data_IF_206514281357
#
_entry.id   IF_206514281357
#
_cell.length_a   1.000
_cell.length_b   1.000
_cell.length_c   1.000
_cell.angle_alpha   90.00
_cell.angle_beta   90.00
_cell.angle_gamma   90.00
#
_symmetry.space_group_name_H-M   'P 1'
#
loop_
_entity.id
_entity.type
_entity.pdbx_description
1 polymer ?
#
# COMPACT_ATOMS: atom_id res chain seq x y z
N UNK A 1 -18.75 27.23 -40.80
CA UNK A 1 -18.22 27.70 -39.15
C UNK A 1 -18.55 26.54 -38.98
N UNK A 2 -17.82 25.10 -38.96
CA UNK A 2 -16.73 25.13 -38.00
C UNK A 2 -16.00 24.08 -38.73
N UNK A 3 -14.28 24.64 -39.05
CA UNK A 3 -13.59 23.45 -39.35
C UNK A 3 -12.71 22.57 -38.29
N UNK A 4 -13.13 21.52 -37.73
CA UNK A 4 -11.85 20.78 -37.01
C UNK A 4 -11.32 19.88 -37.33
N UNK A 5 -10.01 20.96 -38.04
CA UNK A 5 -8.68 20.67 -38.05
C UNK A 5 -8.14 19.26 -36.94
N UNK A 6 -8.15 18.46 -36.98
CA UNK A 6 -7.65 17.34 -36.06
C UNK A 6 -5.91 17.38 -36.64
N UNK A 7 -5.38 17.91 -35.97
CA UNK A 7 -4.13 18.03 -36.00
C UNK A 7 -2.85 16.52 -35.17
N UNK A 8 -3.60 15.56 -35.69
CA UNK A 8 -2.29 14.66 -35.02
C UNK A 8 -0.87 14.87 -35.28
N UNK A 9 -0.33 15.12 -34.03
CA UNK A 9 1.20 15.15 -33.78
C UNK A 9 2.23 13.74 -33.10
N UNK A 10 1.99 13.25 -34.81
CA UNK A 10 2.84 12.21 -34.87
C UNK A 10 4.15 12.87 -34.60
N UNK A 11 4.71 12.74 -33.00
CA UNK A 11 6.00 13.01 -32.75
C UNK A 11 6.87 11.69 -32.96
N UNK A 12 6.97 11.31 -34.05
CA UNK A 12 7.69 9.61 -34.50
C UNK A 12 9.55 10.73 -34.45
N UNK A 13 9.86 10.25 -33.39
CA UNK A 13 11.44 10.25 -33.27
C UNK A 13 11.96 8.73 -34.16
N UNK A 14 12.03 9.12 -35.16
CA UNK A 14 12.70 8.37 -36.07
C UNK A 14 14.25 8.26 -35.57
N UNK A 15 15.04 8.31 -34.54
CA UNK A 15 16.27 7.80 -33.90
C UNK A 15 15.93 6.83 -33.43
N UNK A 16 16.08 5.71 -33.79
CA UNK A 16 16.58 4.32 -32.93
C UNK A 16 18.07 4.27 -32.47
N UNK A 17 17.98 4.64 -30.85
CA UNK A 17 19.02 4.08 -30.45
C UNK A 17 18.91 2.67 -29.52
N UNK A 18 20.08 2.27 -29.52
CA UNK A 18 19.93 0.57 -28.71
C UNK A 18 20.51 0.87 -27.25
N UNK A 19 20.05 0.06 -26.10
CA UNK A 19 20.31 0.20 -24.91
C UNK A 19 22.43 -0.03 -24.55
N UNK A 20 23.09 -0.69 -25.97
CA UNK A 20 24.55 -0.38 -25.93
C UNK A 20 24.92 0.80 -25.49
N UNK A 21 24.50 1.75 -26.91
CA UNK A 21 24.65 3.49 -26.98
C UNK A 21 24.68 4.49 -25.61
N UNK A 22 23.50 3.83 -24.97
CA UNK A 22 23.37 4.75 -23.55
C UNK A 22 24.26 4.05 -22.27
N UNK A 23 24.78 3.09 -22.61
CA UNK A 23 26.10 2.20 -21.66
C UNK A 23 27.02 2.41 -21.71
N UNK A 24 27.40 2.81 -23.28
CA UNK A 24 29.00 3.27 -23.94
C UNK A 24 29.03 4.83 -23.12
N UNK A 25 27.77 5.66 -23.33
CA UNK A 25 27.77 6.89 -22.81
C UNK A 25 28.03 7.05 -21.37
N UNK A 26 27.14 6.06 -20.93
CA UNK A 26 27.75 6.11 -18.97
C UNK A 26 29.07 5.83 -18.90
N UNK A 27 29.36 4.63 -19.81
CA UNK A 27 31.03 4.44 -19.26
C UNK A 27 31.63 5.21 -19.52
N UNK A 28 31.68 6.42 -20.38
CA UNK A 28 32.80 7.64 -21.09
C UNK A 28 32.64 8.65 -19.64
N UNK A 29 31.15 8.72 -19.49
CA UNK A 29 31.18 9.74 -18.29
C UNK A 29 31.62 9.44 -16.80
N UNK A 30 30.87 7.97 -16.31
CA UNK A 30 30.94 7.36 -14.64
C UNK A 30 31.39 6.33 -15.31
N UNK A 31 32.28 6.09 -13.72
CA UNK A 31 32.86 4.85 -13.31
C UNK A 31 31.58 3.99 -13.04
N UNK A 32 31.35 2.89 -13.22
CA UNK A 32 30.70 1.36 -13.46
C UNK A 32 30.38 1.15 -12.02
N UNK A 33 31.26 1.88 -10.81
CA UNK A 33 31.13 1.57 -9.37
C UNK A 33 29.60 1.64 -8.96
N UNK A 34 28.41 0.86 -9.40
CA UNK A 34 27.43 0.59 -8.67
C UNK A 34 26.24 1.69 -8.26
N UNK A 35 26.65 2.32 -7.45
CA UNK A 35 26.01 3.95 -6.91
C UNK A 35 26.11 4.46 -7.71
N UNK A 36 26.93 5.31 -8.75
CA UNK A 36 26.91 6.17 -9.60
C UNK A 36 25.78 5.81 -10.63
N UNK A 37 25.06 4.53 -10.91
CA UNK A 37 24.19 4.20 -12.27
C UNK A 37 22.68 4.50 -11.68
N UNK A 38 22.84 4.12 -10.32
CA UNK A 38 21.33 4.84 -9.57
C UNK A 38 21.30 6.34 -8.97
N UNK A 39 22.01 6.88 -9.58
CA UNK A 39 22.44 8.54 -8.56
C UNK A 39 21.38 9.27 -9.66
N UNK A 40 20.86 10.42 -8.87
CA UNK A 40 20.49 11.16 -10.27
C UNK A 40 20.49 11.99 -10.59
N UNK A 41 21.90 12.16 -10.67
CA UNK A 41 23.39 12.28 -11.53
C UNK A 41 22.83 11.93 -12.77
N UNK A 42 23.11 10.59 -12.78
CA UNK A 42 23.47 10.00 -13.76
C UNK A 42 22.22 9.70 -14.87
N UNK A 43 21.27 9.74 -13.80
CA UNK A 43 19.77 9.93 -14.62
C UNK A 43 19.58 10.82 -15.38
N UNK A 44 19.56 12.13 -15.13
CA UNK A 44 19.29 13.44 -15.63
C UNK A 44 20.84 13.56 -16.80
N UNK A 45 21.62 12.93 -17.02
CA UNK A 45 22.49 13.05 -17.89
C UNK A 45 22.02 12.10 -19.02
N UNK A 46 21.69 11.15 -18.46
CA UNK A 46 21.05 9.98 -19.27
C UNK A 46 19.56 10.83 -20.42
N UNK A 47 18.86 11.87 -19.83
CA UNK A 47 17.97 12.33 -20.17
C UNK A 47 18.56 13.38 -20.81
N UNK A 48 19.62 13.55 -20.77
CA UNK A 48 20.14 14.79 -21.59
C UNK A 48 20.53 14.55 -22.86
N UNK A 49 21.32 13.25 -22.76
CA UNK A 49 21.91 12.03 -23.54
C UNK A 49 20.57 12.36 -25.03
N UNK A 50 19.23 11.45 -24.34
CA UNK A 50 17.98 11.43 -25.07
C UNK A 50 17.51 12.63 -25.81
N UNK A 51 17.44 13.66 -25.08
CA UNK A 51 16.95 15.09 -25.27
C UNK A 51 17.33 15.65 -26.37
N UNK A 52 19.28 15.52 -26.40
CA UNK A 52 19.85 15.79 -27.86
C UNK A 52 20.17 14.84 -29.13
N UNK A 53 19.78 13.64 -28.68
CA UNK A 53 19.33 12.50 -29.99
C UNK A 53 18.13 12.88 -30.35
N UNK A 54 17.08 13.07 -29.77
CA UNK A 54 15.56 12.63 -29.92
C UNK A 54 15.31 14.09 -30.48
N UNK A 55 16.25 15.73 -30.20
CA UNK A 55 15.29 16.70 -30.64
C UNK A 55 14.56 17.21 -29.49
N UNK A 56 14.29 16.86 -28.12
CA UNK A 56 13.77 17.03 -27.05
C UNK A 56 13.10 18.68 -27.00
N UNK A 57 13.26 18.93 -27.40
CA UNK A 57 13.22 20.71 -26.64
C UNK A 57 11.81 20.66 -27.29
N UNK A 58 11.10 20.36 -27.82
CA UNK A 58 9.43 20.16 -27.72
C UNK A 58 8.46 19.63 -27.42
N UNK A 59 8.94 18.72 -25.91
CA UNK A 59 8.36 17.97 -25.53
C UNK A 59 7.64 18.06 -24.26
N UNK A 60 6.25 17.65 -24.09
CA UNK A 60 5.47 18.33 -22.85
C UNK A 60 5.99 17.75 -21.87
N UNK A 61 5.10 18.72 -20.94
CA UNK A 61 5.97 18.46 -19.73
C UNK A 61 5.29 16.66 -19.28
N UNK A 62 4.02 16.47 -19.60
CA UNK A 62 3.44 14.61 -19.31
C UNK A 62 4.13 13.78 -19.85
N UNK A 63 4.62 14.18 -21.12
CA UNK A 63 6.14 12.87 -21.49
C UNK A 63 7.44 13.21 -21.22
N UNK A 64 7.73 14.48 -20.46
CA UNK A 64 8.98 14.41 -19.87
C UNK A 64 8.79 13.62 -18.95
N UNK A 65 7.53 13.57 -17.99
CA UNK A 65 7.29 12.60 -16.14
C UNK A 65 7.55 11.33 -16.75
N UNK A 66 6.86 10.90 -18.04
CA UNK A 66 6.55 9.81 -18.34
C UNK A 66 8.30 8.75 -18.76
N UNK A 67 9.21 9.62 -19.62
CA UNK A 67 10.35 9.41 -19.88
C UNK A 67 11.71 9.05 -18.61
N UNK A 68 11.16 10.41 -17.67
CA UNK A 68 11.74 10.11 -16.30
C UNK A 68 11.31 8.57 -15.66
N UNK A 69 10.08 8.48 -15.54
CA UNK A 69 9.76 7.34 -15.38
C UNK A 69 10.36 5.91 -16.20
N UNK A 70 10.78 5.91 -17.12
CA UNK A 70 11.21 4.77 -17.86
C UNK A 70 12.75 4.91 -17.82
N UNK A 71 12.90 6.14 -17.61
CA UNK A 71 14.76 6.12 -17.31
C UNK A 71 15.15 5.40 -15.91
N UNK A 72 14.18 5.22 -14.64
CA UNK A 72 14.20 5.22 -13.65
C UNK A 72 14.10 3.65 -13.59
N UNK A 73 13.12 2.99 -14.68
CA UNK A 73 12.73 1.29 -14.68
C UNK A 73 14.17 0.66 -15.43
N UNK A 74 14.20 1.85 -16.26
CA UNK A 74 15.62 1.38 -17.06
C UNK A 74 17.04 1.20 -16.31
N UNK A 75 17.53 2.21 -15.12
CA UNK A 75 17.87 2.61 -13.79
C UNK A 75 18.11 1.16 -13.29
N UNK A 76 16.70 0.60 -12.71
CA UNK A 76 16.95 -0.37 -11.55
C UNK A 76 17.42 -1.48 -12.60
N UNK A 77 16.83 -2.04 -13.36
CA UNK A 77 16.86 -2.80 -14.82
C UNK A 77 18.66 -3.09 -15.28
N UNK A 78 19.14 -2.09 -15.23
CA UNK A 78 20.95 -1.84 -15.47
C UNK A 78 21.55 -2.32 -13.91
N UNK A 79 21.00 -2.04 -13.00
CA UNK A 79 21.38 -2.00 -11.71
C UNK A 79 21.45 -3.97 -11.67
N UNK A 80 20.14 -4.35 -11.24
CA UNK A 80 19.89 -5.32 -11.34
C UNK A 80 20.56 -6.65 -11.81
N UNK A 81 20.64 -5.73 -13.71
CA UNK A 81 21.92 -6.85 -14.21
C UNK A 81 23.42 -7.14 -14.15
N UNK A 82 23.71 -5.59 -13.63
CA UNK A 82 25.03 -5.42 -13.08
C UNK A 82 25.78 -6.08 -11.77
N UNK A 83 24.42 -6.22 -10.58
CA UNK A 83 25.06 -7.27 -9.83
C UNK A 83 24.55 -8.94 -10.13
N UNK A 84 24.42 -9.58 -10.47
CA UNK A 84 24.09 -10.86 -11.46
C UNK A 84 25.67 -11.05 -11.82
N UNK A 85 26.31 -9.47 -12.20
CA UNK A 85 27.37 -10.19 -12.69
C UNK A 85 28.70 -10.31 -12.10
N UNK A 86 28.41 -9.59 -10.52
CA UNK A 86 29.40 -8.99 -9.99
C UNK A 86 30.08 -7.77 -10.54
N UNK A 87 29.50 -6.81 -10.87
CA UNK A 87 29.96 -5.81 -11.78
C UNK A 87 30.97 -5.85 -12.63
N UNK A 88 31.46 -7.19 -12.83
CA UNK A 88 32.20 -7.09 -14.13
C UNK A 88 31.73 -6.81 -15.35
N UNK A 89 32.26 -6.01 -15.90
CA UNK A 89 31.76 -5.74 -17.46
C UNK A 89 32.05 -6.69 -18.48
N UNK A 90 32.80 -7.33 -18.70
CA UNK A 90 33.38 -8.40 -19.43
C UNK A 90 32.29 -9.35 -19.18
N UNK A 91 31.81 -9.85 -17.90
CA UNK A 91 30.55 -10.38 -18.07
C UNK A 91 29.37 -10.61 -18.26
N UNK A 92 29.55 -9.18 -18.03
CA UNK A 92 27.54 -8.50 -18.18
C UNK A 92 27.57 -8.07 -19.82
N UNK A 93 29.13 -7.62 -20.43
CA UNK A 93 28.84 -8.07 -22.02
C UNK A 93 28.29 -9.63 -22.76
N UNK A 94 28.89 -10.55 -22.01
CA UNK A 94 28.97 -11.32 -22.21
C UNK A 94 27.27 -12.16 -21.98
N UNK A 95 27.07 -12.32 -20.80
CA UNK A 95 25.59 -12.83 -20.18
C UNK A 95 24.63 -12.00 -21.01
N UNK A 96 24.74 -10.60 -20.94
CA UNK A 96 23.59 -9.53 -21.06
C UNK A 96 23.44 -9.18 -22.68
N UNK A 97 24.42 -10.23 -23.66
CA UNK A 97 24.70 -9.31 -25.05
C UNK A 97 23.40 -9.35 -25.99
N UNK A 98 22.25 -9.62 -25.72
CA UNK A 98 20.96 -9.86 -26.59
C UNK A 98 19.67 -8.45 -26.03
N UNK A 99 20.54 -8.21 -24.80
CA UNK A 99 19.59 -7.09 -23.96
C UNK A 99 20.25 -5.53 -24.38
N UNK A 100 21.81 -5.75 -24.81
CA UNK A 100 22.48 -4.59 -25.20
C UNK A 100 21.54 -4.51 -26.26
N UNK A 101 21.80 -5.34 -27.36
CA UNK A 101 21.17 -5.40 -28.55
C UNK A 101 19.76 -4.85 -28.95
N UNK A 102 18.76 -4.72 -27.68
CA UNK A 102 17.57 -4.24 -27.61
C UNK A 102 17.45 -2.79 -27.51
N UNK A 103 16.27 -2.23 -28.78
CA UNK A 103 16.41 -0.90 -28.60
C UNK A 103 15.55 -0.60 -27.04
N UNK A 104 15.88 0.71 -27.07
CA UNK A 104 15.44 1.78 -25.80
C UNK A 104 13.88 1.96 -26.64
N UNK A 105 13.06 1.56 -25.87
CA UNK A 105 11.44 2.03 -26.64
C UNK A 105 11.14 3.01 -25.69
N UNK A 106 10.78 4.20 -27.01
CA UNK A 106 10.66 5.70 -26.48
C UNK A 106 9.21 5.51 -25.35
N UNK A 107 8.59 6.55 -24.53
CA UNK A 107 7.32 6.67 -23.91
C UNK A 107 6.32 7.08 -25.07
N UNK A 108 5.54 5.58 -25.74
CA UNK A 108 4.15 6.32 -26.48
C UNK A 108 3.77 6.88 -25.99
N UNK A 109 2.80 7.82 -26.16
CA UNK A 109 2.07 8.28 -25.65
C UNK A 109 0.69 7.38 -25.80
N UNK A 110 0.24 6.48 -24.97
CA UNK A 110 -0.40 5.56 -25.03
C UNK A 110 -1.79 6.72 -24.71
N UNK A 111 -2.88 6.17 -25.44
CA UNK A 111 -4.31 7.30 -24.82
C UNK A 111 -5.07 6.55 -23.76
N UNK A 112 -4.95 7.42 -22.70
CA UNK A 112 -5.38 7.15 -21.36
C UNK A 112 -6.11 5.97 -21.23
N UNK A 113 -6.74 5.01 -22.10
CA UNK A 113 -7.71 4.47 -21.85
C UNK A 113 -8.23 2.98 -21.60
N UNK A 114 -6.40 2.48 -21.96
CA UNK A 114 -6.20 0.92 -21.16
C UNK A 114 -4.54 0.86 -19.71
N UNK A 115 -4.84 1.97 -19.28
CA UNK A 115 -3.86 1.58 -17.95
C UNK A 115 -5.15 0.91 -17.34
N UNK A 116 -4.77 -0.84 -16.72
CA UNK A 116 -5.34 -1.81 -15.63
C UNK A 116 -5.42 -0.46 -14.75
N UNK A 117 -6.00 -0.24 -14.18
CA UNK A 117 -6.23 0.74 -12.42
C UNK A 117 -5.12 0.19 -11.39
N UNK A 118 -3.75 0.62 -11.45
CA UNK A 118 -2.51 0.05 -10.65
C UNK A 118 -3.05 -1.39 -10.04
N UNK A 119 -3.11 -2.69 -10.59
CA UNK A 119 -2.66 -3.64 -9.95
C UNK A 119 -2.32 -3.32 -8.42
N UNK A 120 -3.26 -3.63 -7.36
CA UNK A 120 -2.31 -3.05 -5.85
C UNK A 120 -1.28 -3.52 -5.54
N UNK A 121 -0.20 -2.91 -6.08
CA UNK A 121 1.72 -3.81 -5.76
C UNK A 121 1.74 -3.51 -4.45
N UNK A 122 1.63 -4.15 -3.66
CA UNK A 122 1.81 -4.41 -2.04
C UNK A 122 0.96 -5.52 -1.24
N UNK A 123 1.62 -5.97 -0.08
CA UNK A 123 0.93 -6.94 0.83
C UNK A 123 -0.09 -6.59 0.87
N UNK A 124 -1.02 -7.75 0.51
CA UNK A 124 -2.17 -7.83 0.46
C UNK A 124 -3.09 -7.54 2.09
N UNK A 125 -4.00 -6.33 2.13
CA UNK A 125 -4.29 -5.73 2.93
C UNK A 125 -5.11 -6.92 4.66
N UNK A 126 -4.83 -7.02 5.44
CA UNK A 126 -5.20 -8.36 5.93
C UNK A 126 -7.00 -7.37 6.78
N UNK A 127 -7.70 -8.68 6.93
CA UNK A 127 -9.13 -7.97 7.38
C UNK A 127 -9.02 -7.84 8.89
N UNK A 128 -9.67 -6.65 9.16
CA UNK A 128 -10.00 -6.35 9.96
C UNK A 128 -9.68 -7.28 11.45
N UNK A 129 -10.13 -8.41 11.30
CA UNK A 129 -10.27 -9.67 12.24
C UNK A 129 -8.80 -10.42 12.35
N UNK A 130 -8.36 -10.56 11.45
CA UNK A 130 -7.14 -10.69 11.06
C UNK A 130 -5.97 -9.73 11.42
N UNK A 131 -6.10 -8.62 11.42
CA UNK A 131 -5.68 -7.92 11.90
C UNK A 131 -4.56 -8.18 13.55
N UNK A 132 -3.65 -7.60 13.92
CA UNK A 132 -3.10 -7.48 15.60
C UNK A 132 -3.76 -6.40 15.65
N UNK A 133 -3.98 -6.03 16.99
CA UNK A 133 -4.34 -5.44 17.84
C UNK A 133 -3.87 -4.12 18.08
N UNK A 134 -2.57 -3.43 17.85
CA UNK A 134 -2.02 -2.28 17.03
C UNK A 134 -2.93 -1.84 15.96
N UNK A 135 -2.55 -2.59 15.39
CA UNK A 135 -3.37 -2.33 13.71
C UNK A 135 -4.87 -2.16 13.70
N UNK A 136 -6.04 -2.95 14.42
CA UNK A 136 -6.88 -2.56 14.89
C UNK A 136 -7.14 -1.23 15.14
N UNK A 137 -6.06 -0.71 16.30
CA UNK A 137 -6.19 0.48 17.49
C UNK A 137 -6.34 1.96 16.24
N UNK A 138 -5.24 1.58 14.99
CA UNK A 138 -4.64 2.45 13.94
C UNK A 138 -5.97 2.77 13.00
N UNK A 139 -6.52 1.44 12.87
CA UNK A 139 -7.94 1.67 11.45
C UNK A 139 -8.63 2.20 12.27
N UNK A 140 -9.43 1.77 13.43
CA UNK A 140 -10.73 2.62 14.10
C UNK A 140 -10.24 3.98 14.65
N UNK A 141 -9.03 4.85 15.06
CA UNK A 141 -8.98 6.07 15.19
C UNK A 141 -8.88 6.41 13.95
N UNK A 142 -8.39 6.14 13.02
CA UNK A 142 -8.72 6.80 11.77
C UNK A 142 -9.89 7.52 11.80
N UNK A 143 -10.77 5.65 11.23
CA UNK A 143 -12.11 5.85 11.18
C UNK A 143 -12.72 7.02 11.80
N UNK A 144 -12.64 7.02 13.36
CA UNK A 144 -13.37 7.96 14.14
C UNK A 144 -13.22 9.19 14.11
N UNK A 145 -11.51 9.46 13.70
CA UNK A 145 -11.24 10.80 13.59
C UNK A 145 -11.85 11.85 12.68
N UNK A 146 -11.97 10.59 10.89
CA UNK A 146 -12.57 10.74 9.48
C UNK A 146 -14.46 10.98 10.04
N UNK A 147 -14.67 10.29 11.24
CA UNK A 147 -16.06 10.66 11.30
C UNK A 147 -16.85 12.15 12.57
N UNK A 148 -17.66 12.64 11.81
CA UNK A 148 -18.36 13.90 12.53
C UNK A 148 -18.88 12.72 13.68
N UNK A 149 -18.84 11.56 13.65
CA UNK A 149 -20.03 11.16 15.54
C UNK A 149 -19.65 11.87 16.47
N UNK A 150 -20.17 12.04 17.27
CA UNK A 150 -19.97 12.04 18.89
C UNK A 150 -19.89 10.88 19.75
N UNK A 151 -19.63 10.51 20.94
CA UNK A 151 -19.54 9.50 21.69
C UNK A 151 -20.74 8.74 21.90
N UNK A 152 -22.03 9.78 22.00
CA UNK A 152 -23.26 8.91 22.18
C UNK A 152 -23.76 8.61 20.97
N UNK A 153 -23.34 9.17 20.09
CA UNK A 153 -24.08 8.79 18.31
C UNK A 153 -23.21 7.10 18.29
N UNK A 154 -21.77 7.27 18.63
CA UNK A 154 -21.26 5.82 18.56
C UNK A 154 -21.55 4.81 19.64
N UNK A 155 -22.18 5.12 20.64
CA UNK A 155 -22.92 4.28 21.48
C UNK A 155 -23.78 3.39 21.28
N UNK A 156 -25.07 4.37 20.31
CA UNK A 156 -26.33 4.32 19.97
C UNK A 156 -25.83 3.70 18.50
N UNK A 157 -25.13 3.51 17.53
CA UNK A 157 -24.84 2.82 16.42
C UNK A 157 -24.18 1.79 16.80
N UNK A 158 -23.45 1.17 17.69
CA UNK A 158 -22.93 0.36 18.29
C UNK A 158 -24.17 -0.80 18.89
N UNK A 159 -24.88 -0.35 19.59
CA UNK A 159 -25.86 -0.72 20.23
C UNK A 159 -27.36 -1.46 18.81
N UNK A 160 -27.19 -0.49 18.43
CA UNK A 160 -28.25 -0.58 16.85
C UNK A 160 -27.38 -1.82 16.09
N UNK A 161 -25.94 -2.33 15.79
CA UNK A 161 -25.57 -3.14 15.01
C UNK A 161 -25.57 -4.65 15.95
N UNK A 162 -25.12 -4.32 16.70
CA UNK A 162 -25.66 -5.57 18.19
C UNK A 162 -27.03 -5.96 18.09
N UNK A 163 -27.96 -5.31 18.09
CA UNK A 163 -29.57 -5.57 18.07
C UNK A 163 -29.55 -6.42 16.75
N UNK A 164 -29.13 -5.79 15.55
CA UNK A 164 -29.10 -6.18 14.15
C UNK A 164 -28.26 -7.91 14.08
N UNK A 165 -27.43 -7.92 14.56
CA UNK A 165 -26.67 -9.14 14.88
C UNK A 165 -27.11 -10.20 15.31
N UNK A 166 -28.26 -9.96 16.37
CA UNK A 166 -29.33 -10.62 17.15
C UNK A 166 -28.40 -10.48 18.53
N UNK A 167 -27.55 -10.00 19.01
CA UNK A 167 -26.87 -9.93 20.24
C UNK A 167 -27.51 -9.20 20.92
N UNK A 168 -28.63 -9.38 21.26
CA UNK A 168 -29.68 -8.36 22.35
C UNK A 168 -29.30 -8.85 23.39
N UNK A 169 -29.25 -10.22 24.16
CA UNK A 169 -28.46 -9.91 26.07
C UNK A 169 -27.27 -8.92 25.80
N UNK A 170 -26.11 -9.64 24.85
CA UNK A 170 -24.90 -8.37 25.35
C UNK A 170 -25.45 -7.02 25.26
N UNK A 171 -26.48 -5.95 24.35
CA UNK A 171 -26.78 -4.97 24.32
C UNK A 171 -27.64 -5.02 26.09
N UNK A 172 -28.19 -5.65 26.45
CA UNK A 172 -29.13 -5.14 27.81
C UNK A 172 -28.16 -5.18 28.91
N UNK A 173 -26.97 -5.87 28.70
CA UNK A 173 -26.03 -6.08 29.54
C UNK A 173 -25.28 -5.04 29.83
N UNK A 174 -24.58 -4.14 28.56
CA UNK A 174 -24.11 -2.95 28.08
C UNK A 174 -25.06 -1.62 28.53
N UNK A 175 -26.12 -1.74 28.28
CA UNK A 175 -27.32 -0.99 29.19
C UNK A 175 -27.19 -0.62 30.52
N UNK A 176 -27.34 -1.63 31.06
CA UNK A 176 -27.14 -2.13 32.58
C UNK A 176 -26.12 -1.86 32.96
N UNK A 177 -24.64 -2.02 32.43
CA UNK A 177 -23.61 -1.74 32.88
C UNK A 177 -23.38 0.10 33.13
N UNK A 178 -23.71 0.51 32.18
CA UNK A 178 -24.01 2.05 31.85
C UNK A 178 -24.30 2.70 32.68
N UNK A 179 -25.99 2.24 32.81
CA UNK A 179 -26.95 3.20 33.65
C UNK A 179 -26.11 3.84 35.14
N UNK A 180 -25.28 3.53 35.85
CA UNK A 180 -24.47 4.55 36.45
C UNK A 180 -23.00 4.31 36.28
N UNK A 181 -22.06 5.07 36.38
CA UNK A 181 -20.21 4.54 36.85
C UNK A 181 -20.41 3.55 37.54
N UNK A 182 -20.81 3.34 38.84
CA UNK A 182 -20.23 2.46 39.99
C UNK A 182 -21.06 1.37 39.61
N UNK A 183 -22.03 1.46 38.49
CA UNK A 183 -22.33 -0.09 38.38
C UNK A 183 -22.08 -1.32 38.08
N UNK A 184 -20.99 -1.21 36.78
CA UNK A 184 -19.78 -2.15 36.73
C UNK A 184 -19.03 -2.53 37.89
N UNK A 185 -19.23 -1.90 39.07
CA UNK A 185 -18.46 -2.46 40.16
C UNK A 185 -18.77 -3.31 40.75
N UNK A 186 -20.51 -2.54 40.64
CA UNK A 186 -21.51 -3.81 42.32
C UNK A 186 -21.99 -5.01 41.10
N UNK A 187 -21.25 -5.12 39.64
CA UNK A 187 -21.70 -6.31 38.97
C UNK A 187 -21.08 -6.91 39.22
N UNK A 188 -19.61 -6.48 39.35
CA UNK A 188 -18.39 -7.62 39.13
C UNK A 188 -18.40 -7.95 40.49
N UNK A 189 -18.29 -6.78 41.67
CA UNK A 189 -18.64 -7.66 42.95
C UNK A 189 -19.85 -8.80 43.46
N UNK A 190 -20.28 -8.42 42.88
CA UNK A 190 -21.86 -9.38 43.04
C UNK A 190 -21.49 -10.84 42.01
N UNK A 191 -20.40 -10.71 41.21
CA UNK A 191 -19.81 -11.62 40.13
C UNK A 191 -18.88 -12.89 41.28
N UNK A 192 -18.18 -12.27 41.65
CA UNK A 192 -17.05 -12.34 42.60
C UNK A 192 -18.03 -13.05 43.96
N UNK A 193 -18.51 -12.62 44.46
CA UNK A 193 -19.07 -13.26 45.90
C UNK A 193 -20.05 -14.41 45.05
N UNK A 194 -21.09 -14.16 44.07
CA UNK A 194 -21.53 -15.84 43.65
C UNK A 194 -20.74 -16.94 43.21
N UNK A 195 -19.37 -16.70 43.09
CA UNK A 195 -18.47 -17.58 42.65
C UNK A 195 -17.42 -18.21 44.56
N UNK A 196 -18.22 -17.20 45.40
CA UNK A 196 -17.09 -17.83 46.42
C UNK A 196 -18.72 -18.51 47.52
N UNK A 197 -19.98 -18.60 47.35
CA UNK A 197 -20.45 -18.84 47.95
C UNK A 197 -21.50 -20.29 47.06
N UNK A 198 -20.10 -21.20 47.62
CA UNK A 198 -20.58 -22.93 46.97
C UNK A 198 -21.39 -22.99 47.34
N UNK A 199 -23.15 -23.65 46.66
CA UNK A 199 -24.19 -23.85 47.14
C UNK A 199 -23.70 -25.49 48.65
N UNK A 200 -23.59 -25.12 49.42
CA UNK A 200 -23.27 -26.17 50.35
C UNK A 200 -24.85 -26.68 50.72
N UNK A 201 -25.08 -28.29 49.80
CA UNK A 201 -26.40 -28.90 50.02
C UNK A 201 -26.70 -29.23 51.16
N UNK A 202 -27.62 -28.96 51.91
CA UNK A 202 -28.21 -29.17 53.35
C UNK A 202 -27.82 -30.93 54.00
N UNK A 203 -27.20 -31.06 54.67
CA UNK A 203 -27.08 -32.19 55.21
C UNK A 203 -28.27 -33.27 55.95
N UNK A 204 -28.77 -34.44 55.48
CA UNK A 204 -30.03 -35.04 55.97
C UNK A 204 -30.77 -34.73 56.73
N UNK A 205 -29.61 -34.60 58.34
CA UNK A 205 -30.09 -33.90 59.71
C UNK A 205 -30.79 -32.75 59.32
N UNK A 206 -29.80 -31.84 58.90
CA UNK A 206 -30.34 -30.31 58.55
C UNK A 206 -31.57 -30.08 58.05
N UNK A 207 -31.41 -30.97 57.34
CA UNK A 207 -32.89 -30.95 55.95
C UNK A 207 -34.01 -31.06 56.99
N UNK A 208 -33.93 -32.65 57.90
CA UNK A 208 -34.94 -32.91 58.77
C UNK A 208 -35.04 -31.99 59.88
N UNK A 209 -34.25 -31.25 60.08
CA UNK A 209 -34.66 -30.00 61.12
C UNK A 209 -35.32 -28.48 61.12
N UNK A 210 -35.87 -28.62 59.59
CA UNK A 210 -36.86 -27.78 58.96
C UNK A 210 -38.31 -27.86 58.84
N UNK A 211 -38.45 -29.49 59.02
CA UNK A 211 -39.59 -29.79 58.93
C UNK A 211 -40.00 -30.49 60.40
N UNK A 212 -39.42 -30.41 61.78
CA UNK A 212 -39.73 -30.96 62.75
C UNK A 212 -40.04 -29.43 63.85
#
# INVERSE_FOLDING_TARGET
>A
MDDHSETSSENDCGKVFSIRDIIEFIRKNHSFQCKSVISVKCRKEIFYFIQQKCGGCKWDSNYISLLNNEIVNFSLVLSRKLLKCNRKLDKFYTIHNAWLNTKFEMPHLKPKSLIPKAANFGRTPKTFTESSERTKRRKMTNSIESSNMTSPEIIYASNRKMQQSGQRSVVRLFKNATMSPNRIFKIKNAIKKSKLTEIIPFTADEALAFFC
#
